data_IF_891562323750
#
_entry.id   IF_891562323750
#
_cell.length_a   1.000
_cell.length_b   1.000
_cell.length_c   1.000
_cell.angle_alpha   90.00
_cell.angle_beta   90.00
_cell.angle_gamma   90.00
#
_symmetry.space_group_name_H-M   'P 1'
#
loop_
_entity.id
_entity.type
_entity.pdbx_description
1 polymer ?
#
# COMPACT_ATOMS: atom_id res chain seq x y z
N UNK A 1 -8.21 -12.78 23.20
CA UNK A 1 -9.89 -13.66 23.80
C UNK A 1 -10.29 -13.73 22.20
N UNK A 2 -10.02 -15.04 21.81
CA UNK A 2 -11.11 -15.37 20.42
C UNK A 2 -12.42 -15.62 20.95
N UNK A 3 -12.99 -15.13 19.47
CA UNK A 3 -14.34 -15.57 20.15
C UNK A 3 -14.36 -16.98 18.36
N UNK A 4 -14.33 -17.78 19.14
CA UNK A 4 -14.90 -19.54 18.46
C UNK A 4 -16.43 -19.22 17.91
N UNK A 5 -16.61 -18.92 16.95
CA UNK A 5 -18.29 -19.48 16.53
C UNK A 5 -17.95 -20.56 15.54
N UNK A 6 -18.46 -22.07 15.27
CA UNK A 6 -19.12 -23.11 14.20
C UNK A 6 -19.98 -23.67 14.91
N UNK A 7 -20.63 -23.50 14.55
CA UNK A 7 -21.47 -25.08 14.28
C UNK A 7 -22.13 -25.44 12.95
N UNK A 8 -21.68 -26.83 12.87
CA UNK A 8 -21.83 -27.68 11.59
C UNK A 8 -23.32 -27.90 11.70
N UNK A 9 -23.67 -28.29 9.95
CA UNK A 9 -24.97 -28.57 9.75
C UNK A 9 -25.33 -28.02 8.44
N UNK A 10 -25.19 -28.38 7.29
CA UNK A 10 -25.83 -28.86 6.00
C UNK A 10 -26.13 -27.44 5.29
N UNK A 11 -25.77 -27.41 3.92
CA UNK A 11 -26.02 -26.47 3.28
C UNK A 11 -27.35 -25.16 3.29
N UNK A 12 -26.28 -24.21 2.81
CA UNK A 12 -27.25 -23.18 1.85
C UNK A 12 -25.90 -22.01 1.46
N UNK A 13 -25.80 -21.59 0.40
CA UNK A 13 -25.17 -19.83 -0.45
C UNK A 13 -26.22 -19.49 0.27
N UNK A 14 -26.04 -18.74 1.04
CA UNK A 14 -26.74 -17.10 1.81
C UNK A 14 -26.01 -16.27 0.52
N UNK A 15 -26.36 -16.68 -0.85
CA UNK A 15 -26.89 -15.73 -1.90
C UNK A 15 -27.59 -14.83 -0.77
N UNK A 16 -27.51 -13.26 -0.70
CA UNK A 16 -28.20 -12.85 -0.35
C UNK A 16 -29.16 -11.97 -1.22
N UNK A 17 -30.36 -12.82 -0.18
CA UNK A 17 -31.59 -12.29 -1.03
C UNK A 17 -32.08 -11.25 -1.07
N UNK A 18 -32.68 -10.90 -2.39
CA UNK A 18 -33.11 -9.61 -2.86
C UNK A 18 -34.09 -9.16 -1.87
N UNK A 19 -34.78 -10.30 -1.71
CA UNK A 19 -36.23 -10.04 -0.48
C UNK A 19 -35.75 -9.58 0.68
N UNK A 20 -34.40 -10.12 1.10
CA UNK A 20 -34.22 -9.37 2.54
C UNK A 20 -34.41 -7.87 2.51
N UNK A 21 -33.49 -7.14 1.20
CA UNK A 21 -33.34 -6.12 0.45
C UNK A 21 -34.88 -5.08 0.61
N UNK A 22 -35.57 -6.12 0.17
CA UNK A 22 -36.94 -5.70 -0.22
C UNK A 22 -37.64 -5.40 0.88
N UNK A 23 -38.11 -6.59 1.84
CA UNK A 23 -38.32 -6.18 2.91
C UNK A 23 -38.34 -5.17 3.95
N UNK A 24 -36.85 -4.39 3.81
CA UNK A 24 -36.58 -3.34 4.24
C UNK A 24 -36.69 -2.19 4.14
N UNK A 25 -38.00 -2.46 2.63
CA UNK A 25 -38.54 -1.25 2.27
C UNK A 25 -37.37 -0.43 1.73
N UNK A 26 -36.43 -1.08 0.97
CA UNK A 26 -35.11 -0.53 0.09
C UNK A 26 -35.76 -0.84 -1.49
N UNK A 27 -36.08 0.62 -2.52
CA UNK A 27 -36.12 0.38 -3.61
C UNK A 27 -34.96 0.10 -4.62
N UNK A 28 -34.97 -1.14 -5.38
CA UNK A 28 -34.48 -1.66 -6.13
C UNK A 28 -34.43 -1.24 -7.39
N UNK A 29 -33.49 -0.59 -8.42
CA UNK A 29 -33.83 -0.35 -9.25
C UNK A 29 -34.35 -1.92 -10.09
N UNK A 30 -34.98 -1.76 -11.22
CA UNK A 30 -35.49 -3.02 -11.95
C UNK A 30 -33.89 -3.73 -12.88
N UNK A 31 -33.84 -4.55 -12.88
CA UNK A 31 -32.63 -5.55 -13.14
C UNK A 31 -32.68 -5.71 -14.31
N UNK A 32 -32.25 -5.21 -15.88
CA UNK A 32 -31.93 -5.87 -16.69
C UNK A 32 -31.28 -6.52 -16.77
N UNK A 33 -31.50 -8.29 -16.50
CA UNK A 33 -30.42 -9.48 -16.29
C UNK A 33 -29.28 -9.57 -17.13
N UNK A 34 -29.34 -8.53 -18.61
CA UNK A 34 -28.24 -8.60 -19.15
C UNK A 34 -27.71 -7.30 -19.70
N UNK A 35 -27.01 -6.26 -18.69
CA UNK A 35 -26.36 -5.25 -19.16
C UNK A 35 -25.76 -5.02 -21.11
N UNK A 36 -26.09 -4.68 -21.71
CA UNK A 36 -25.58 -4.07 -23.03
C UNK A 36 -24.13 -4.61 -23.13
N UNK A 37 -24.03 -4.00 -21.61
CA UNK A 37 -22.14 -4.30 -21.63
C UNK A 37 -21.63 -4.29 -20.14
N UNK A 38 -20.97 -5.30 -19.77
CA UNK A 38 -20.40 -5.69 -18.88
C UNK A 38 -19.13 -4.75 -18.12
N UNK A 39 -19.86 -3.77 -18.00
CA UNK A 39 -18.92 -2.71 -17.18
C UNK A 39 -18.06 -2.98 -16.33
N UNK A 40 -18.61 -3.93 -15.20
CA UNK A 40 -17.41 -4.24 -14.25
C UNK A 40 -16.15 -4.77 -14.94
N UNK A 41 -16.72 -5.74 -15.39
CA UNK A 41 -15.26 -6.50 -16.09
C UNK A 41 -14.00 -5.64 -16.85
N UNK A 42 -14.20 -4.27 -17.18
CA UNK A 42 -13.35 -3.48 -17.55
C UNK A 42 -12.67 -2.72 -16.08
N UNK A 43 -13.01 -2.86 -15.09
CA UNK A 43 -12.40 -2.15 -13.66
C UNK A 43 -11.46 -2.73 -13.42
N UNK A 44 -10.21 -2.09 -13.76
CA UNK A 44 -8.82 -2.44 -13.92
C UNK A 44 -8.28 -1.62 -12.50
N UNK A 45 -8.79 -0.66 -12.15
CA UNK A 45 -8.23 0.37 -11.43
C UNK A 45 -9.15 0.81 -10.33
N UNK A 46 -9.10 0.81 -8.65
CA UNK A 46 -9.87 1.24 -7.99
C UNK A 46 -9.65 2.00 -7.14
N UNK A 47 -10.07 3.44 -7.03
CA UNK A 47 -10.09 4.06 -5.84
C UNK A 47 -11.10 3.92 -5.04
N UNK A 48 -10.71 3.25 -4.06
CA UNK A 48 -11.04 2.52 -2.87
C UNK A 48 -11.86 3.78 -2.29
N UNK A 49 -11.40 4.38 -1.57
CA UNK A 49 -11.91 5.82 -0.78
C UNK A 49 -13.34 6.28 -1.50
N UNK A 50 -13.08 6.33 -2.99
CA UNK A 50 -13.74 7.37 -3.54
C UNK A 50 -15.10 6.38 -4.23
N UNK A 51 -14.88 4.32 -3.63
CA UNK A 51 -16.09 3.70 -4.05
C UNK A 51 -16.69 3.66 -2.40
N UNK A 52 -15.86 3.98 -1.55
CA UNK A 52 -16.59 4.12 -0.03
C UNK A 52 -17.56 5.36 0.04
N UNK A 53 -16.94 6.49 -0.41
CA UNK A 53 -17.86 8.05 -0.39
C UNK A 53 -18.66 7.60 -1.11
N UNK A 54 -18.72 7.03 -2.50
CA UNK A 54 -19.86 7.22 -3.66
C UNK A 54 -21.00 6.38 -3.00
N UNK A 55 -20.88 5.02 -2.45
CA UNK A 55 -21.51 4.68 -1.90
C UNK A 55 -22.64 5.34 -0.38
N UNK A 56 -21.29 6.03 0.41
CA UNK A 56 -22.11 6.60 1.50
C UNK A 56 -23.27 7.55 0.93
N UNK A 57 -22.69 8.08 0.11
CA UNK A 57 -23.59 9.70 -0.64
C UNK A 57 -25.03 9.29 -1.65
N UNK A 58 -24.87 7.24 -1.72
CA UNK A 58 -26.58 7.11 -2.71
C UNK A 58 -27.47 6.99 -1.99
N UNK A 59 -27.51 7.69 -0.45
CA UNK A 59 -28.75 7.74 0.20
C UNK A 59 -29.42 6.87 1.03
N UNK A 60 -28.73 5.86 1.16
CA UNK A 60 -28.92 4.06 2.11
C UNK A 60 -28.78 4.54 3.47
N UNK A 61 -27.81 5.60 3.70
CA UNK A 61 -27.18 5.38 5.22
C UNK A 61 -27.88 7.03 5.98
N UNK A 62 -28.41 6.57 7.24
CA UNK A 62 -29.27 7.29 7.73
C UNK A 62 -27.93 8.12 8.70
N UNK A 63 -28.31 9.67 8.18
CA UNK A 63 -26.35 10.45 9.04
C UNK A 63 -26.88 10.89 10.52
N UNK A 64 -27.25 9.92 11.01
CA UNK A 64 -27.39 10.48 12.82
C UNK A 64 -26.61 9.25 13.29
N UNK A 65 -25.84 7.89 13.13
CA UNK A 65 -25.75 6.82 13.59
C UNK A 65 -24.09 6.14 13.01
N UNK A 66 -23.16 6.89 13.20
CA UNK A 66 -21.94 6.44 12.93
C UNK A 66 -21.47 4.98 13.22
N UNK A 67 -21.76 4.59 13.65
CA UNK A 67 -21.15 3.10 14.32
C UNK A 67 -22.56 1.82 13.62
N UNK A 68 -23.71 2.28 12.73
CA UNK A 68 -25.02 1.76 12.10
C UNK A 68 -24.39 1.88 11.04
N UNK A 69 -23.74 2.78 10.46
CA UNK A 69 -23.33 3.39 9.21
C UNK A 69 -22.02 2.76 8.81
N UNK A 70 -20.97 2.35 9.36
CA UNK A 70 -20.31 1.44 8.84
C UNK A 70 -20.16 -0.19 9.08
N UNK A 71 -21.38 -0.29 9.53
CA UNK A 71 -21.94 -1.76 9.22
C UNK A 71 -22.32 -2.47 7.91
N UNK A 72 -23.28 -1.28 7.86
CA UNK A 72 -24.16 -1.21 6.54
C UNK A 72 -23.18 -0.84 5.39
N UNK A 73 -22.48 0.04 5.37
CA UNK A 73 -21.18 0.32 4.45
C UNK A 73 -20.47 -0.68 4.30
N UNK A 74 -20.57 -1.89 5.17
CA UNK A 74 -18.85 -3.10 5.23
C UNK A 74 -20.15 -4.29 4.17
N UNK A 75 -21.24 -3.98 4.69
CA UNK A 75 -22.43 -4.90 3.75
C UNK A 75 -22.60 -4.56 2.25
N UNK A 76 -22.26 -3.14 2.23
CA UNK A 76 -22.69 -2.58 0.87
C UNK A 76 -21.58 -2.91 0.19
N UNK A 77 -20.36 -2.80 0.69
CA UNK A 77 -19.01 -3.38 -0.04
C UNK A 77 -19.02 -4.40 -0.22
N UNK A 78 -19.43 -5.53 0.28
CA UNK A 78 -19.09 -7.00 0.06
C UNK A 78 -20.24 -7.26 -1.14
N UNK A 79 -20.90 -6.41 -1.40
CA UNK A 79 -22.09 -7.06 -2.40
C UNK A 79 -21.32 -6.32 -4.03
N UNK A 80 -20.76 -5.26 -3.67
CA UNK A 80 -20.37 -4.55 -4.66
C UNK A 80 -18.87 -5.63 -5.06
N UNK A 81 -18.11 -6.35 -4.27
CA UNK A 81 -17.37 -6.87 -4.38
C UNK A 81 -17.66 -8.59 -4.61
N UNK A 82 -18.72 -8.94 -4.46
CA UNK A 82 -19.00 -10.27 -5.35
C UNK A 82 -19.98 -10.00 -6.48
N UNK A 83 -20.29 -8.48 -6.79
CA UNK A 83 -20.68 -8.34 -8.48
C UNK A 83 -19.55 -8.89 -8.54
N UNK A 84 -18.14 -7.53 -8.81
CA UNK A 84 -17.05 -7.52 -9.14
C UNK A 84 -16.26 -9.16 -9.61
N UNK A 85 -16.41 -9.70 -8.32
CA UNK A 85 -15.84 -11.30 -8.63
C UNK A 85 -17.19 -12.18 -9.64
N UNK A 86 -18.50 -12.09 -9.64
CA UNK A 86 -19.32 -12.52 -10.29
C UNK A 86 -18.46 -12.24 -12.10
N UNK A 87 -18.73 -10.76 -11.90
CA UNK A 87 -18.56 -10.77 -13.47
C UNK A 87 -16.71 -10.54 -13.72
N UNK A 88 -16.18 -11.80 -13.24
CA UNK A 88 -14.75 -11.88 -13.31
C UNK A 88 -13.76 -10.50 -13.37
N UNK A 89 -14.26 -9.81 -12.52
CA UNK A 89 -13.07 -8.46 -12.69
C UNK A 89 -11.72 -9.11 -11.77
N UNK A 90 -10.44 -8.20 -12.27
CA UNK A 90 -8.91 -8.63 -11.66
C UNK A 90 -8.55 -7.26 -11.85
N UNK A 91 -8.55 -6.64 -10.30
CA UNK A 91 -8.03 -5.33 -10.62
C UNK A 91 -6.40 -5.26 -10.80
N UNK A 92 -5.39 -4.62 -11.65
CA UNK A 92 -4.71 -4.30 -11.35
C UNK A 92 -3.78 -2.96 -10.70
N UNK A 93 -4.60 -2.41 -10.01
CA UNK A 93 -4.04 -0.90 -9.05
C UNK A 93 -5.11 -0.55 -8.09
N UNK A 94 -5.02 -0.53 -7.23
CA UNK A 94 -6.15 0.16 -5.39
C UNK A 94 -5.07 1.42 -4.85
N UNK A 95 -6.18 2.33 -4.93
CA UNK A 95 -5.76 3.47 -4.18
C UNK A 95 -6.32 3.45 -2.71
N UNK A 96 -5.96 3.56 -2.00
CA UNK A 96 -6.53 3.31 -0.60
C UNK A 96 -6.43 5.13 0.10
N UNK A 97 -7.06 5.80 -0.64
CA UNK A 97 -7.20 7.56 -0.42
C UNK A 97 -8.15 7.81 0.76
N UNK A 98 -8.21 7.41 2.15
CA UNK A 98 -9.57 7.83 2.66
C UNK A 98 -9.43 9.18 3.20
N UNK A 99 -10.17 9.93 2.77
CA UNK A 99 -10.42 11.33 3.15
C UNK A 99 -10.86 11.22 4.19
N UNK A 100 -10.14 12.36 4.89
CA UNK A 100 -10.04 12.35 6.80
C UNK A 100 -11.28 12.50 7.55
N UNK A 101 -12.63 12.00 7.18
CA UNK A 101 -13.55 12.26 7.32
C UNK A 101 -13.74 10.34 8.42
N UNK A 102 -14.51 10.52 9.54
CA UNK A 102 -14.49 9.34 10.53
C UNK A 102 -14.60 7.99 9.63
N UNK A 103 -14.26 7.47 8.85
CA UNK A 103 -14.35 5.98 7.86
C UNK A 103 -13.66 5.19 9.09
N UNK A 104 -14.36 3.87 8.71
CA UNK A 104 -13.46 2.63 9.69
C UNK A 104 -13.20 2.28 8.74
N UNK A 105 -11.54 2.37 9.13
CA UNK A 105 -10.41 1.53 8.52
C UNK A 105 -10.45 0.26 8.34
N UNK A 106 -10.89 -0.33 9.03
CA UNK A 106 -11.25 -1.69 8.86
C UNK A 106 -12.23 -2.01 7.81
N UNK A 107 -12.64 -1.04 7.05
CA UNK A 107 -13.20 -1.35 5.77
C UNK A 107 -11.98 -1.82 4.19
N UNK A 108 -10.98 -1.09 4.58
CA UNK A 108 -9.88 -1.17 3.72
C UNK A 108 -9.09 -2.66 3.35
N UNK A 109 -9.93 -3.58 4.88
CA UNK A 109 -9.08 -5.19 4.91
C UNK A 109 -9.93 -5.54 4.17
N UNK A 110 -11.41 -5.17 4.29
CA UNK A 110 -12.63 -6.37 3.24
C UNK A 110 -11.95 -6.59 1.95
N UNK A 111 -11.45 -5.81 1.37
CA UNK A 111 -11.24 -6.16 -0.49
C UNK A 111 -9.75 -7.41 -0.61
N UNK A 112 -8.84 -7.30 0.55
CA UNK A 112 -7.99 -8.51 0.27
C UNK A 112 -7.96 -9.34 1.79
N UNK A 113 -9.40 -9.93 1.70
CA UNK A 113 -10.07 -10.88 2.45
C UNK A 113 -9.64 -11.97 1.91
N UNK A 114 -9.49 -13.51 2.14
CA UNK A 114 -9.80 -14.38 1.38
C UNK A 114 -10.85 -14.27 0.01
N UNK A 115 -11.70 -14.32 1.13
CA UNK A 115 -12.88 -14.32 -0.15
C UNK A 115 -13.16 -13.88 -1.37
N UNK A 116 -12.33 -12.33 -1.39
CA UNK A 116 -12.06 -11.39 -2.52
C UNK A 116 -10.37 -11.47 -3.52
N UNK A 117 -9.85 -12.50 -2.64
CA UNK A 117 -8.37 -12.91 -3.51
C UNK A 117 -8.77 -12.73 -4.47
N UNK A 118 -9.41 -12.98 -5.67
CA UNK A 118 -9.64 -13.03 -7.06
C UNK A 118 -8.94 -12.09 -7.62
N UNK A 119 -9.78 -10.54 -7.08
CA UNK A 119 -10.28 -9.16 -7.60
C UNK A 119 -8.74 -8.91 -7.11
N UNK A 120 -7.89 -9.23 -6.57
CA UNK A 120 -6.39 -8.48 -6.06
C UNK A 120 -5.24 -9.07 -6.50
N UNK A 121 -5.43 -10.71 -6.94
CA UNK A 121 -4.26 -11.90 -6.99
C UNK A 121 -2.89 -10.97 -8.37
N UNK A 122 -3.47 -10.16 -9.03
CA UNK A 122 -3.13 -9.74 -10.39
C UNK A 122 -2.99 -8.38 -10.23
N UNK A 123 -2.54 -7.44 -8.97
CA UNK A 123 -2.34 -6.15 -8.52
C UNK A 123 -0.77 -5.52 -8.60
N UNK A 124 -1.06 -4.75 -9.64
CA UNK A 124 0.57 -4.16 -10.13
C UNK A 124 1.09 -3.32 -9.58
N UNK A 125 0.20 -2.43 -8.95
CA UNK A 125 0.28 -1.09 -7.78
C UNK A 125 -0.55 -0.85 -6.92
N UNK A 126 0.12 -0.76 -5.81
CA UNK A 126 -0.55 -0.64 -4.21
C UNK A 126 -0.27 0.78 -4.32
N UNK A 127 -1.44 1.47 -3.46
CA UNK A 127 -1.33 3.23 -2.71
C UNK A 127 -2.00 2.96 -1.71
N UNK A 128 -1.57 3.51 -0.71
CA UNK A 128 -1.32 3.57 0.99
C UNK A 128 -1.86 5.24 1.60
N UNK A 129 -2.72 5.98 1.10
CA UNK A 129 -1.98 7.45 1.74
C UNK A 129 -3.72 7.68 3.15
N UNK A 130 -3.04 8.30 3.24
CA UNK A 130 -3.71 8.72 5.01
C UNK A 130 -3.22 7.93 6.12
N UNK A 131 -3.94 8.37 7.28
CA UNK A 131 -2.86 7.88 8.93
C UNK A 131 -4.05 6.81 9.15
N UNK A 132 -3.97 5.71 8.67
CA UNK A 132 -4.66 4.55 9.96
C UNK A 132 -3.85 3.68 9.56
N UNK A 133 -3.87 2.20 10.86
CA UNK A 133 -3.38 1.17 11.08
C UNK A 133 -3.37 0.28 9.70
N UNK A 134 -2.11 0.11 9.01
CA UNK A 134 -1.69 -0.80 7.82
C UNK A 134 -1.10 -1.97 7.98
N UNK A 135 -0.56 -2.18 9.21
CA UNK A 135 0.02 -3.04 9.56
C UNK A 135 -0.36 -4.76 9.20
N UNK A 136 -1.90 -4.99 9.67
CA UNK A 136 -2.75 -5.98 8.95
C UNK A 136 -2.95 -6.22 7.29
N UNK A 137 -2.74 -5.00 6.61
CA UNK A 137 -3.30 -4.79 5.32
C UNK A 137 -1.96 -4.70 4.46
N UNK A 138 -0.87 -4.68 5.26
CA UNK A 138 0.38 -4.91 4.49
C UNK A 138 0.73 -6.69 4.71
N UNK A 139 0.51 -6.87 5.74
CA UNK A 139 0.46 -8.65 5.50
C UNK A 139 -0.26 -9.36 4.25
N UNK A 140 -1.55 -8.85 4.46
CA UNK A 140 -2.28 -9.66 3.47
C UNK A 140 -2.33 -9.31 2.03
N UNK A 141 -1.87 -7.83 2.04
CA UNK A 141 -1.43 -7.93 0.35
C UNK A 141 -0.09 -9.15 0.28
N UNK A 142 0.88 -8.89 1.48
CA UNK A 142 2.26 -9.68 0.44
C UNK A 142 1.66 -11.27 0.73
N UNK A 143 0.66 -11.63 1.34
CA UNK A 143 0.15 -12.83 1.25
C UNK A 143 -0.35 -13.55 -0.33
N UNK A 144 -1.12 -12.23 -0.59
CA UNK A 144 -2.18 -12.79 -1.83
C UNK A 144 -1.43 -11.89 -3.19
N UNK A 145 -1.06 -11.41 -2.89
CA UNK A 145 0.07 -10.19 -4.11
C UNK A 145 1.31 -10.42 -4.63
N UNK A 146 1.87 -11.20 -5.40
CA UNK A 146 3.23 -11.72 -5.88
C UNK A 146 3.71 -10.53 -6.70
N UNK A 147 3.60 -9.85 -7.45
CA UNK A 147 3.38 -9.37 -8.99
C UNK A 147 3.46 -7.85 -8.55
N UNK A 148 3.69 -7.19 -7.38
CA UNK A 148 3.39 -5.52 -7.58
C UNK A 148 4.77 -4.84 -8.21
N UNK A 149 4.65 -3.77 -8.83
CA UNK A 149 5.52 -3.47 -10.05
C UNK A 149 5.60 -1.62 -9.28
N UNK A 150 4.60 -1.74 -8.40
CA UNK A 150 4.39 -0.06 -7.86
C UNK A 150 4.22 -0.28 -6.59
N UNK A 151 4.40 0.24 -5.35
CA UNK A 151 4.40 0.57 -3.89
C UNK A 151 4.39 2.10 -3.40
N UNK A 152 3.37 2.51 -3.27
CA UNK A 152 3.66 3.86 -2.25
C UNK A 152 2.44 3.79 -1.16
N UNK A 153 3.35 4.11 -0.50
CA UNK A 153 2.77 4.44 1.30
C UNK A 153 3.37 6.14 2.02
N UNK A 154 1.94 6.21 1.50
CA UNK A 154 2.24 7.98 2.75
C UNK A 154 1.44 7.51 4.30
N UNK A 155 2.89 8.32 4.97
CA UNK A 155 2.37 8.13 6.88
C UNK A 155 2.57 6.20 6.92
N UNK A 156 4.07 5.82 7.16
CA UNK A 156 4.03 4.32 7.85
C UNK A 156 3.36 4.96 9.21
N UNK A 157 3.58 5.46 9.98
CA UNK A 157 3.78 5.69 11.86
C UNK A 157 3.37 6.63 12.17
N UNK A 158 1.73 6.84 13.07
CA UNK A 158 1.36 7.95 14.12
C UNK A 158 0.92 7.44 15.45
N UNK A 159 1.18 5.68 14.89
CA UNK A 159 0.04 5.36 16.39
C UNK A 159 1.27 4.92 16.82
N UNK A 160 2.11 5.10 18.33
CA UNK A 160 3.19 4.90 18.66
C UNK A 160 3.13 3.71 19.34
N UNK A 161 2.41 2.83 19.49
CA UNK A 161 2.48 1.38 20.02
C UNK A 161 2.28 0.09 18.94
N UNK A 162 2.07 -0.05 17.34
CA UNK A 162 1.89 -0.03 16.25
C UNK A 162 3.06 -0.26 15.33
N UNK A 163 3.62 0.99 15.28
CA UNK A 163 5.02 0.96 13.79
C UNK A 163 5.82 -0.04 13.53
N UNK A 164 6.25 -0.42 14.69
CA UNK A 164 7.11 -1.49 14.57
C UNK A 164 6.49 -2.79 14.06
N UNK A 165 5.11 -3.25 14.00
CA UNK A 165 4.83 -4.54 13.48
C UNK A 165 4.27 -4.15 11.64
N UNK A 166 4.23 -2.71 11.70
CA UNK A 166 3.97 -2.38 10.22
C UNK A 166 4.93 -2.41 9.25
N UNK A 167 6.04 -1.72 10.21
CA UNK A 167 7.37 -1.42 9.59
C UNK A 167 7.86 -3.15 8.82
N UNK A 168 7.74 -3.99 10.17
CA UNK A 168 8.08 -5.38 9.90
C UNK A 168 7.06 -6.04 8.56
N UNK A 169 5.94 -5.95 8.49
CA UNK A 169 5.00 -6.75 7.84
C UNK A 169 5.16 -5.44 6.69
N UNK A 170 5.43 -3.87 5.97
CA UNK A 170 6.22 -3.30 5.01
C UNK A 170 7.24 -4.15 4.81
N UNK A 171 8.28 -4.64 4.67
CA UNK A 171 9.20 -5.14 5.05
C UNK A 171 9.06 -6.77 4.08
N UNK A 172 8.36 -7.48 5.02
CA UNK A 172 7.61 -8.69 4.51
C UNK A 172 6.57 -8.74 3.30
N UNK A 173 6.20 -7.62 2.85
CA UNK A 173 5.29 -6.95 1.92
C UNK A 173 6.43 -6.70 0.75
N UNK A 174 7.34 -5.80 1.09
CA UNK A 174 8.37 -5.63 0.00
C UNK A 174 9.26 -6.85 -0.06
N UNK A 175 9.54 -7.50 0.51
CA UNK A 175 10.23 -9.03 0.45
C UNK A 175 9.61 -10.04 -0.57
N UNK A 176 8.39 -10.22 -0.49
CA UNK A 176 7.18 -10.84 -1.53
C UNK A 176 7.05 -10.76 -2.23
N UNK A 177 7.27 -9.64 -2.97
CA UNK A 177 7.30 -9.39 -4.54
C UNK A 177 8.50 -9.61 -5.61
N UNK A 178 7.95 -10.27 -6.71
CA UNK A 178 9.34 -10.91 -7.65
C UNK A 178 9.21 -9.58 -8.67
N UNK A 179 8.79 -8.87 -8.90
CA UNK A 179 8.78 -7.63 -9.90
C UNK A 179 8.92 -5.92 -9.20
N UNK A 180 9.32 -5.83 -7.97
CA UNK A 180 9.20 -4.74 -7.61
C UNK A 180 9.92 -3.46 -8.47
N UNK A 181 9.46 -2.41 -9.21
CA UNK A 181 10.13 -1.37 -9.76
C UNK A 181 10.76 0.12 -8.83
N UNK A 182 9.03 0.42 -8.50
CA UNK A 182 8.59 1.39 -8.06
C UNK A 182 8.17 1.27 -6.01
N UNK A 183 9.13 1.54 -5.70
CA UNK A 183 9.07 2.28 -3.83
C UNK A 183 8.70 3.26 -3.41
N UNK A 184 7.96 3.86 -2.77
CA UNK A 184 7.83 4.98 -2.21
C UNK A 184 7.02 5.40 -0.80
N UNK A 185 8.29 5.82 0.22
CA UNK A 185 7.45 5.32 1.53
C UNK A 185 7.87 7.52 2.37
N UNK A 186 6.45 7.61 2.96
CA UNK A 186 6.65 8.39 3.59
C UNK A 186 6.47 8.75 4.84
N UNK A 187 7.25 9.57 6.30
CA UNK A 187 7.06 9.60 7.60
C UNK A 187 7.29 8.53 8.15
N UNK A 188 9.10 7.68 7.94
CA UNK A 188 9.23 7.04 8.70
C UNK A 188 9.85 6.87 10.28
N UNK A 189 9.30 6.76 10.90
CA UNK A 189 9.40 7.04 12.06
C UNK A 189 10.34 6.17 13.00
N UNK A 190 11.45 6.08 13.00
CA UNK A 190 12.60 5.16 13.71
C UNK A 190 13.19 4.57 12.88
N UNK A 191 13.94 3.17 13.39
CA UNK A 191 14.60 2.15 12.97
C UNK A 191 14.23 1.57 11.45
N UNK A 192 14.46 2.20 10.50
CA UNK A 192 14.31 1.76 8.82
C UNK A 192 15.08 0.40 8.54
N UNK A 193 16.12 0.08 9.50
CA UNK A 193 16.34 -1.05 9.01
C UNK A 193 15.75 -2.14 8.62
N UNK A 194 15.00 -2.86 8.82
CA UNK A 194 14.07 -3.83 8.28
C UNK A 194 13.72 -3.48 6.24
N UNK A 195 13.02 -2.43 6.31
CA UNK A 195 12.74 -1.77 5.39
C UNK A 195 13.87 -1.97 4.38
N UNK A 196 15.53 -0.99 4.76
CA UNK A 196 16.11 -0.82 3.95
C UNK A 196 17.15 -2.65 3.22
N UNK A 197 16.64 -3.33 4.64
CA UNK A 197 17.40 -4.72 4.25
C UNK A 197 16.25 -5.86 3.24
N UNK A 198 14.82 -5.20 3.47
CA UNK A 198 14.00 -5.66 2.46
C UNK A 198 13.93 -5.93 0.91
N UNK A 199 15.20 -4.17 0.54
CA UNK A 199 15.34 -3.97 -1.03
C UNK A 199 16.37 -5.01 -1.64
N UNK A 200 17.32 -5.52 -0.49
CA UNK A 200 17.99 -6.59 -1.33
C UNK A 200 16.94 -7.86 -2.07
N UNK A 201 16.40 -8.03 -1.85
CA UNK A 201 15.21 -9.22 -1.98
C UNK A 201 14.66 -8.37 -4.22
N UNK A 202 15.08 -6.73 -4.16
CA UNK A 202 14.38 -6.46 -5.15
C UNK A 202 15.84 -5.69 -5.82
N UNK A 203 16.98 -6.24 -5.93
CA UNK A 203 18.05 -5.96 -6.28
C UNK A 203 18.24 -5.89 -7.76
N UNK A 204 17.14 -6.85 -8.38
CA UNK A 204 17.08 -6.44 -10.05
C UNK A 204 16.40 -6.27 -10.55
N UNK A 205 15.35 -5.47 -9.67
CA UNK A 205 14.33 -5.27 -10.49
C UNK A 205 14.08 -3.63 -9.89
N UNK A 206 14.31 -3.18 -8.83
CA UNK A 206 13.91 -1.84 -8.27
C UNK A 206 14.52 -1.20 -9.30
N UNK A 207 13.75 0.10 -9.86
CA UNK A 207 13.84 1.23 -10.41
C UNK A 207 13.61 2.61 -10.00
N UNK A 208 12.81 2.94 -8.99
CA UNK A 208 12.66 4.01 -8.35
C UNK A 208 12.59 3.58 -6.83
N UNK A 209 13.55 4.47 -5.80
CA UNK A 209 13.38 4.34 -4.44
C UNK A 209 13.50 6.00 -4.29
N UNK A 210 12.23 5.90 -3.00
CA UNK A 210 11.89 7.13 -2.28
C UNK A 210 11.34 7.07 -0.97
N UNK A 211 12.03 7.50 -0.73
CA UNK A 211 12.13 8.12 1.23
C UNK A 211 11.65 9.71 1.44
N UNK A 212 10.55 9.44 1.99
CA UNK A 212 10.32 11.20 2.39
C UNK A 212 10.40 11.44 4.12
N UNK A 213 10.65 12.52 4.77
CA UNK A 213 10.71 12.47 6.62
C UNK A 213 11.21 11.38 7.04
N UNK A 214 12.32 10.34 6.92
CA UNK A 214 13.21 9.82 7.31
C UNK A 214 14.17 9.69 8.19
N UNK A 215 13.83 8.77 9.52
CA UNK A 215 14.86 8.95 10.86
C UNK A 215 15.58 7.48 10.31
N UNK A 216 17.01 7.57 10.43
CA UNK A 216 18.14 6.81 10.23
C UNK A 216 18.52 6.19 11.43
N UNK A 217 18.10 6.51 12.70
CA UNK A 217 18.60 6.38 13.96
C UNK A 217 19.31 5.16 13.77
N UNK A 218 20.36 4.78 14.09
CA UNK A 218 20.51 3.10 13.98
C UNK A 218 20.34 2.33 13.43
N UNK A 219 20.31 3.18 12.18
CA UNK A 219 19.68 2.11 10.93
C UNK A 219 21.21 1.05 10.01
N UNK A 220 20.74 0.26 9.56
CA UNK A 220 21.73 -0.39 8.80
C UNK A 220 22.67 0.03 8.05
N UNK A 221 23.67 -0.47 6.95
CA UNK A 221 25.03 -0.03 5.81
C UNK A 221 23.83 -0.24 4.82
N UNK A 222 23.77 0.54 4.20
CA UNK A 222 22.60 0.45 2.83
C UNK A 222 23.00 -0.44 1.52
N UNK A 223 23.80 -1.56 2.05
CA UNK A 223 24.35 -2.79 1.33
C UNK A 223 23.58 -3.13 0.11
N UNK A 224 21.84 -3.39 1.07
CA UNK A 224 20.89 -3.37 0.07
C UNK A 224 20.11 -2.48 -1.11
N UNK A 225 20.43 -1.48 -0.89
CA UNK A 225 20.42 0.04 -1.81
C UNK A 225 21.95 -0.32 -2.87
N UNK A 226 22.10 -0.79 -2.47
CA UNK A 226 24.04 -0.76 -3.70
C UNK A 226 24.20 -1.52 -4.37
N UNK A 227 23.33 -2.88 -3.93
CA UNK A 227 22.83 -3.79 -4.80
C UNK A 227 21.97 -3.89 -6.01
N UNK A 228 21.70 -2.43 -6.03
CA UNK A 228 20.17 -2.61 -6.65
C UNK A 228 20.38 -1.54 -7.90
N UNK A 229 21.20 -2.30 -9.02
CA UNK A 229 21.90 -2.06 -10.31
C UNK A 229 20.93 -1.66 -11.23
N UNK A 230 19.30 -1.83 -11.38
CA UNK A 230 18.46 -1.66 -12.18
C UNK A 230 18.00 0.07 -11.57
N UNK A 231 18.50 0.59 -10.41
CA UNK A 231 18.13 1.79 -9.75
C UNK A 231 18.01 3.14 -11.35
N UNK A 232 17.22 3.73 -11.60
CA UNK A 232 17.24 4.98 -11.96
C UNK A 232 17.08 5.96 -11.11
N UNK A 233 16.30 6.27 -10.51
CA UNK A 233 15.85 6.84 -9.45
C UNK A 233 16.31 6.62 -8.05
N UNK A 234 16.57 7.54 -7.34
CA UNK A 234 17.18 7.73 -5.72
C UNK A 234 16.84 8.52 -5.04
N UNK A 235 15.81 9.00 -4.31
CA UNK A 235 15.04 10.48 -3.60
C UNK A 235 15.49 9.39 -2.47
N UNK A 236 16.15 10.83 -1.48
CA UNK A 236 16.36 10.49 0.26
C UNK A 236 15.88 11.98 0.28
N UNK A 237 14.59 11.97 0.95
CA UNK A 237 14.41 13.74 1.19
C UNK A 237 13.81 13.63 2.81
N UNK A 238 14.24 15.16 3.32
CA UNK A 238 13.82 14.95 4.56
C UNK A 238 14.68 14.25 5.94
N UNK A 239 15.88 14.00 5.32
CA UNK A 239 16.18 12.64 6.31
C UNK A 239 16.43 13.09 8.08
N UNK A 240 17.21 12.31 8.71
CA UNK A 240 17.43 12.58 10.10
C UNK A 240 18.84 11.94 10.19
N UNK A 241 19.97 11.91 10.94
CA UNK A 241 20.97 10.69 11.84
C UNK A 241 21.43 9.84 10.98
N UNK A 242 21.51 10.06 9.28
CA UNK A 242 22.38 9.34 8.25
C UNK A 242 23.77 9.69 9.19
N UNK A 243 24.57 8.53 8.79
CA UNK A 243 26.16 8.49 9.03
C UNK A 243 26.88 7.54 8.14
N UNK A 244 28.23 8.18 8.19
CA UNK A 244 29.40 7.77 6.85
C UNK A 244 29.15 5.91 6.65
N UNK A 245 28.79 5.66 7.79
CA UNK A 245 29.34 3.85 7.94
C UNK A 245 27.73 3.22 7.15
N UNK A 246 26.50 4.32 7.03
CA UNK A 246 24.84 3.72 6.52
C UNK A 246 25.57 4.20 4.94
N UNK A 247 25.99 5.16 4.15
CA UNK A 247 26.16 5.37 3.02
C UNK A 247 27.33 4.87 2.24
N UNK A 248 28.01 4.43 2.82
CA UNK A 248 29.87 4.25 2.34
C UNK A 248 29.39 3.14 1.05
N UNK A 249 28.38 2.16 1.43
CA UNK A 249 27.87 1.14 0.63
C UNK A 249 27.67 1.98 -0.73
N UNK A 250 26.48 2.38 -0.68
CA UNK A 250 26.08 3.38 -2.12
C UNK A 250 27.39 3.99 -2.69
N UNK A 251 27.94 5.02 -1.48
CA UNK A 251 29.37 5.14 -2.59
C UNK A 251 30.37 4.35 -3.45
N UNK A 252 30.68 3.51 -2.77
CA UNK A 252 31.90 2.54 -3.59
C UNK A 252 30.89 1.76 -4.73
N UNK A 253 29.64 1.67 -4.31
CA UNK A 253 28.80 1.17 -5.76
C UNK A 253 28.12 2.16 -7.21
N UNK A 254 28.28 2.97 -7.02
CA UNK A 254 27.37 4.06 -7.94
C UNK A 254 27.99 4.32 -8.96
N UNK A 255 29.31 4.10 -9.25
CA UNK A 255 30.22 4.03 -10.25
C UNK A 255 29.45 3.00 -11.39
N UNK A 256 28.71 1.58 -10.51
CA UNK A 256 28.42 0.71 -11.86
C UNK A 256 27.03 0.72 -11.42
N UNK A 257 26.36 1.63 -10.88
CA UNK A 257 25.50 1.62 -11.34
C UNK A 257 24.34 2.71 -12.73
N UNK A 258 24.96 2.29 -13.74
CA UNK A 258 24.90 2.31 -15.05
C UNK A 258 23.68 3.08 -15.39
N UNK A 259 22.63 2.55 -14.66
CA UNK A 259 21.17 3.22 -15.28
C UNK A 259 20.79 5.00 -14.51
N UNK A 260 21.47 5.02 -13.23
CA UNK A 260 21.07 5.82 -12.16
C UNK A 260 21.36 7.08 -13.08
N UNK A 261 20.07 8.17 -13.39
CA UNK A 261 19.75 9.24 -14.10
C UNK A 261 19.47 10.30 -12.87
N UNK A 262 18.66 10.23 -11.73
CA UNK A 262 18.17 10.82 -10.27
C UNK A 262 18.99 10.51 -9.46
N UNK A 263 19.52 11.68 -8.80
CA UNK A 263 19.61 10.93 -7.18
C UNK A 263 19.36 12.60 -6.10
N UNK A 264 18.68 12.88 -5.36
CA UNK A 264 18.41 13.54 -4.84
C UNK A 264 18.89 13.20 -3.21
N UNK A 265 19.23 13.77 -2.81
CA UNK A 265 19.30 13.87 -1.12
C UNK A 265 19.45 15.18 -0.37
N UNK A 266 18.24 15.36 0.29
CA UNK A 266 17.54 16.71 1.44
C UNK A 266 17.83 16.00 2.64
N UNK A 267 18.39 16.91 3.48
CA UNK A 267 18.89 16.74 4.81
C UNK A 267 17.63 17.31 5.54
N UNK A 268 16.73 16.73 6.56
CA UNK A 268 16.10 18.09 7.66
C UNK A 268 16.26 19.33 7.81
N UNK A 269 16.28 20.59 7.59
CA UNK A 269 16.73 21.66 7.75
C UNK A 269 17.74 22.38 8.96
N UNK A 270 17.87 21.25 9.91
CA UNK A 270 18.28 21.40 11.12
C UNK A 270 19.47 21.24 11.29
N UNK A 271 19.95 20.37 10.51
CA UNK A 271 21.23 19.37 11.16
C UNK A 271 22.51 19.91 9.45
N UNK A 272 23.67 19.92 10.05
CA UNK A 272 24.60 20.32 9.19
C UNK A 272 24.94 18.93 8.39
N UNK A 273 25.32 18.82 7.15
CA UNK A 273 25.53 18.18 5.99
C UNK A 273 27.03 17.48 6.64
N UNK A 274 27.12 16.00 6.49
CA UNK A 274 28.67 14.96 6.89
C UNK A 274 29.44 15.47 5.91
N UNK A 275 30.46 15.39 6.00
CA UNK A 275 31.42 14.97 4.97
C UNK A 275 30.91 13.92 3.90
N UNK A 276 30.69 12.80 4.35
CA UNK A 276 30.51 11.90 3.54
C UNK A 276 29.52 12.07 2.63
N UNK A 277 27.88 12.56 3.08
CA UNK A 277 27.11 13.02 2.01
C UNK A 277 27.52 14.13 1.43
N UNK A 278 28.17 15.17 1.86
CA UNK A 278 28.70 16.21 0.78
C UNK A 278 29.15 15.22 -0.53
N UNK A 279 30.52 14.27 -0.02
CA UNK A 279 31.24 13.16 -0.70
C UNK A 279 30.55 12.47 -1.61
N UNK A 280 29.44 11.92 -1.17
CA UNK A 280 27.65 11.17 -2.07
C UNK A 280 27.22 12.26 -2.79
N UNK A 281 26.94 13.81 -2.05
CA UNK A 281 26.95 14.62 -3.47
C UNK A 281 27.69 15.02 -4.49
N UNK A 282 28.66 14.99 -4.13
CA UNK A 282 30.00 15.27 -5.55
C UNK A 282 29.56 14.15 -6.41
N UNK A 283 30.00 13.19 -6.00
CA UNK A 283 30.12 11.98 -6.49
C UNK A 283 29.06 11.75 -7.93
N UNK A 284 28.10 12.00 -6.96
CA UNK A 284 26.30 12.18 -7.62
C UNK A 284 26.39 13.38 -8.86
N UNK A 285 26.83 14.34 -8.76
CA UNK A 285 27.34 15.63 -9.28
C UNK A 285 27.91 15.12 -11.09
N UNK A 286 29.06 14.32 -10.72
CA UNK A 286 29.90 13.68 -11.46
C UNK A 286 28.44 12.70 -12.86
N UNK A 287 28.23 12.15 -12.04
CA UNK A 287 27.10 11.08 -12.54
C UNK A 287 26.16 11.71 -13.16
N UNK A 288 25.58 13.05 -12.90
CA UNK A 288 24.43 13.86 -13.52
C UNK A 288 24.99 14.10 -14.64
N UNK A 289 26.84 14.58 -15.09
CA UNK A 289 27.11 15.19 -16.30
C UNK A 289 27.46 14.24 -16.97
N UNK A 290 27.60 13.03 -17.39
CA UNK A 290 28.19 12.03 -18.10
C UNK A 290 26.70 11.32 -18.78
#
# INVERSE_FOLDING_TARGET
>A
MLFTLIPEGGATSRIFNRGLLLSQGIKLPVNNPNPYFPYPSFIKNLAYGELINSIRKSGVFDKKEEKQDSLALWFALTVVFEVFKDYGVSLHSINFKMQKNNLDWRLCHLIVNQQFSSLVSNLKSVTLVDYFPKEVLFLQIANTCKNLEKIVVWTLGDHKNKIQKARQNLAHLISSQCHLKQLEISYVHGHATPLMQSLASQAKTLQRFRLYNVNFDKCCPWDALAECKQLESLEILSYHKVNENMVHPLIDAINQMKNLKMVEFIPYSMGGESASLQKLRNVLKEVENN
#
